data_IF_330350698305
#
_entry.id   IF_330350698305
#
_cell.length_a   1.000
_cell.length_b   1.000
_cell.length_c   1.000
_cell.angle_alpha   90.00
_cell.angle_beta   90.00
_cell.angle_gamma   90.00
#
_symmetry.space_group_name_H-M   'P 1'
#
loop_
_entity.id
_entity.type
_entity.pdbx_description
1 polymer ?
#
# COMPACT_ATOMS: atom_id res chain seq x y z
N UNK A 1 -17.96 -1.13 -2.75
CA UNK A 1 -16.87 -0.11 -1.71
C UNK A 1 -15.63 -0.33 -2.71
N UNK A 2 -14.77 0.91 -2.19
CA UNK A 2 -13.52 1.57 -2.50
C UNK A 2 -12.15 0.99 -1.57
N UNK A 3 -11.71 0.88 -1.77
CA UNK A 3 -10.13 0.49 -0.86
C UNK A 3 -9.10 1.38 -2.24
N UNK A 4 -7.80 0.97 -1.29
CA UNK A 4 -6.62 1.44 -2.25
C UNK A 4 -5.56 0.11 -2.70
N UNK A 5 -6.62 -1.11 -2.06
CA UNK A 5 -5.94 -2.57 -2.36
C UNK A 5 -7.17 -3.42 -2.12
N UNK A 6 -6.80 -4.92 -2.93
CA UNK A 6 -7.67 -5.81 -2.44
C UNK A 6 -6.74 -7.15 -3.50
N UNK A 7 -6.80 -7.68 -2.71
CA UNK A 7 -6.04 -9.01 -2.84
C UNK A 7 -6.37 -9.47 -5.00
N UNK A 8 -5.83 -9.77 -6.16
CA UNK A 8 -6.16 -9.85 -7.40
C UNK A 8 -5.38 -8.64 -7.86
N UNK A 9 -5.16 -7.37 -7.66
CA UNK A 9 -4.91 -6.29 -8.00
C UNK A 9 -3.05 -6.43 -8.98
N UNK A 10 -2.33 -6.95 -7.84
CA UNK A 10 -1.17 -7.66 -8.35
C UNK A 10 -0.62 -9.20 -7.75
N UNK A 11 -0.94 -9.94 -7.97
CA UNK A 11 -0.64 -11.60 -7.90
C UNK A 11 0.85 -11.83 -7.63
N UNK A 12 1.56 -10.97 -8.01
CA UNK A 12 2.98 -11.54 -7.62
C UNK A 12 3.26 -10.69 -6.26
N UNK A 13 3.33 -9.70 -5.90
CA UNK A 13 2.90 -9.21 -4.85
C UNK A 13 2.27 -9.95 -3.45
N UNK A 14 1.20 -10.26 -4.15
CA UNK A 14 0.58 -11.07 -3.23
C UNK A 14 0.94 -12.31 -2.63
N UNK A 15 1.59 -12.91 -3.80
CA UNK A 15 2.33 -14.35 -3.13
C UNK A 15 3.43 -14.14 -2.85
N UNK A 16 4.22 -12.96 -2.78
CA UNK A 16 5.32 -12.54 -1.72
C UNK A 16 5.41 -12.44 -0.78
N UNK A 17 3.82 -11.68 -0.35
CA UNK A 17 3.97 -11.35 1.13
C UNK A 17 3.62 -12.54 1.71
N UNK A 18 2.23 -13.25 1.41
CA UNK A 18 1.43 -14.87 1.37
C UNK A 18 2.79 -15.37 2.15
N UNK A 19 3.94 -15.76 1.21
CA UNK A 19 4.92 -16.72 1.52
C UNK A 19 5.81 -16.08 2.78
N UNK A 20 6.06 -14.81 2.85
CA UNK A 20 6.24 -14.31 4.30
C UNK A 20 5.46 -14.84 5.48
N UNK A 21 4.39 -13.57 5.04
CA UNK A 21 3.48 -14.17 6.34
C UNK A 21 3.25 -15.93 7.17
N UNK A 22 3.33 -16.86 5.96
CA UNK A 22 3.85 -18.51 6.20
C UNK A 22 4.82 -19.06 6.61
N UNK A 23 5.79 -17.98 6.64
CA UNK A 23 6.91 -18.58 6.84
C UNK A 23 7.77 -17.88 8.15
N UNK A 24 6.67 -17.31 8.99
CA UNK A 24 6.99 -16.68 10.66
C UNK A 24 5.36 -17.15 11.20
N UNK A 25 5.86 -17.71 12.10
CA UNK A 25 4.10 -17.64 13.04
C UNK A 25 3.96 -16.35 13.74
N UNK A 26 4.82 -15.54 13.95
CA UNK A 26 4.85 -14.34 14.51
C UNK A 26 4.15 -13.59 13.28
N UNK A 27 4.79 -13.39 12.53
CA UNK A 27 4.26 -12.50 11.43
C UNK A 27 2.28 -13.16 10.97
N UNK A 28 2.35 -14.43 11.10
CA UNK A 28 1.10 -14.84 10.62
C UNK A 28 0.00 -14.43 11.71
N UNK A 29 0.44 -14.74 13.12
CA UNK A 29 -0.28 -14.27 14.61
C UNK A 29 -0.72 -12.86 14.22
N UNK A 30 0.35 -11.79 13.93
CA UNK A 30 -0.25 -10.27 13.60
C UNK A 30 -1.20 -10.14 12.51
N UNK A 31 -1.06 -10.74 11.60
CA UNK A 31 -1.85 -10.29 10.49
C UNK A 31 -3.22 -11.41 11.13
N UNK A 32 -3.59 -11.28 12.32
CA UNK A 32 -4.78 -12.06 12.48
C UNK A 32 -5.36 -13.43 12.53
N UNK A 33 -4.06 -14.30 12.46
CA UNK A 33 -4.10 -15.84 12.22
C UNK A 33 -4.29 -16.35 11.02
N UNK A 34 -4.46 -15.73 9.67
CA UNK A 34 -4.54 -16.28 8.39
C UNK A 34 -3.47 -15.17 7.47
N UNK A 35 -3.35 -15.55 5.82
CA UNK A 35 -2.36 -15.09 5.12
C UNK A 35 -3.18 -13.64 4.57
N UNK A 36 -4.46 -13.78 4.77
CA UNK A 36 -5.30 -12.32 4.11
C UNK A 36 -4.28 -10.97 3.86
N UNK A 37 -4.19 -10.18 2.87
CA UNK A 37 -3.79 -9.06 2.29
C UNK A 37 -4.99 -8.08 2.84
N UNK A 38 -4.94 -6.91 3.76
CA UNK A 38 -5.67 -5.89 3.73
C UNK A 38 -4.66 -4.96 3.14
N UNK A 39 -5.91 -4.19 2.79
CA UNK A 39 -5.45 -2.84 1.82
C UNK A 39 -3.89 -1.53 2.90
N UNK A 40 -4.31 -2.18 4.11
CA UNK A 40 -3.25 -1.53 5.06
C UNK A 40 -2.29 -1.93 5.25
N UNK A 41 -1.78 -2.95 5.01
CA UNK A 41 -1.00 -4.01 4.69
C UNK A 41 0.09 -3.55 3.29
N UNK A 42 -0.59 -3.39 2.40
CA UNK A 42 -0.23 -3.06 1.33
C UNK A 42 0.69 -1.49 1.57
N UNK A 43 -0.71 -0.40 2.04
CA UNK A 43 -0.48 0.96 2.18
C UNK A 43 1.44 0.49 3.20
N UNK A 44 1.12 0.10 4.39
CA UNK A 44 2.45 0.56 5.08
C UNK A 44 3.78 0.22 4.26
N UNK A 45 4.03 -0.73 3.16
CA UNK A 45 4.58 -1.22 2.27
C UNK A 45 5.01 -0.18 1.65
N UNK A 46 4.11 0.54 0.83
CA UNK A 46 3.99 1.80 0.03
C UNK A 46 5.05 3.16 0.84
N UNK A 47 4.35 3.10 2.35
CA UNK A 47 4.94 4.09 2.85
C UNK A 47 6.42 4.10 3.42
N UNK A 48 6.55 2.65 3.33
CA UNK A 48 8.14 2.46 3.54
C UNK A 48 8.59 2.98 2.44
N UNK A 49 8.50 2.58 1.25
CA UNK A 49 9.16 2.60 0.09
C UNK A 49 9.55 4.05 -0.22
N UNK A 50 8.51 4.78 0.06
CA UNK A 50 8.16 6.65 0.22
C UNK A 50 9.51 7.17 1.60
N UNK A 51 9.21 6.56 2.24
CA UNK A 51 10.24 7.26 3.47
C UNK A 51 11.82 6.88 2.43
N UNK A 52 11.98 5.60 2.33
CA UNK A 52 13.68 5.49 1.70
C UNK A 52 13.43 6.75 0.47
N UNK A 53 12.63 6.74 -0.59
CA UNK A 53 12.86 7.15 -1.14
C UNK A 53 13.11 9.31 -0.87
N UNK A 54 12.16 9.95 -0.13
CA UNK A 54 12.62 10.82 1.15
C UNK A 54 14.02 10.87 1.04
N UNK A 55 14.39 9.45 2.37
CA UNK A 55 15.77 9.59 2.55
C UNK A 55 16.73 9.87 1.68
N UNK A 56 16.21 8.92 0.37
CA UNK A 56 17.37 9.74 -0.82
C UNK A 56 17.35 11.24 -0.98
N UNK A 57 16.00 11.39 -1.64
CA UNK A 57 16.11 13.09 -1.68
C UNK A 57 16.88 13.90 -1.17
N UNK A 58 16.69 13.62 0.28
CA UNK A 58 17.04 14.46 1.63
C UNK A 58 18.86 14.59 1.08
N UNK A 59 19.12 13.28 1.21
CA UNK A 59 20.66 12.91 1.11
C UNK A 59 21.28 13.09 2.48
N UNK A 60 19.94 12.51 3.55
CA UNK A 60 20.07 12.52 4.65
C UNK A 60 18.75 11.86 6.09
N UNK A 61 19.47 11.22 6.74
CA UNK A 61 18.47 10.46 7.70
C UNK A 61 18.09 11.66 8.71
N UNK A 62 18.35 12.83 8.87
CA UNK A 62 17.98 13.68 9.26
C UNK A 62 16.39 14.01 9.51
N UNK A 63 15.57 14.13 10.55
CA UNK A 63 13.92 13.84 10.24
C UNK A 63 13.53 14.97 9.70
N UNK A 64 13.60 16.21 9.85
CA UNK A 64 13.75 17.90 9.31
C UNK A 64 13.90 18.06 7.58
N UNK A 65 15.23 17.27 7.39
CA UNK A 65 15.52 17.33 6.01
C UNK A 65 14.91 16.37 5.60
N UNK A 66 14.38 15.17 5.74
CA UNK A 66 13.64 14.53 5.00
C UNK A 66 12.16 14.73 4.94
N UNK A 67 11.59 15.33 6.33
CA UNK A 67 10.22 15.93 6.06
C UNK A 67 10.47 16.88 4.60
N UNK A 68 11.26 18.09 4.71
CA UNK A 68 11.60 18.53 3.65
C UNK A 68 11.54 18.74 1.96
N UNK A 69 11.92 17.53 2.06
CA UNK A 69 12.20 16.81 0.40
C UNK A 69 11.00 15.81 0.46
N UNK A 70 9.90 15.50 1.65
CA UNK A 70 8.86 14.98 1.31
C UNK A 70 8.15 15.77 0.13
N UNK A 71 7.83 16.81 -0.06
CA UNK A 71 6.62 17.50 -1.31
C UNK A 71 7.54 16.92 -2.86
N UNK A 72 8.48 16.90 -2.69
CA UNK A 72 9.15 16.78 -4.19
C UNK A 72 8.96 14.97 -4.31
N UNK A 73 9.00 14.20 -3.63
CA UNK A 73 9.18 12.88 -3.71
C UNK A 73 7.94 12.41 -4.52
N UNK A 74 7.90 11.44 -5.63
CA UNK A 74 6.89 10.79 -6.66
C UNK A 74 7.44 9.33 -6.29
N UNK A 75 6.84 8.21 -5.97
CA UNK A 75 6.62 6.97 -6.39
C UNK A 75 5.33 6.25 -6.77
N UNK A 76 6.02 5.30 -7.36
CA UNK A 76 4.76 4.13 -8.24
C UNK A 76 4.70 3.26 -7.48
N UNK A 77 3.81 3.23 -6.34
CA UNK A 77 3.83 2.25 -5.36
C UNK A 77 2.79 0.66 -5.87
N UNK A 78 2.72 -0.35 -4.92
CA UNK A 78 1.41 -1.48 -5.10
C UNK A 78 0.01 -0.21 -5.31
N UNK A 79 0.08 0.45 -4.42
CA UNK A 79 -1.08 1.10 -4.30
C UNK A 79 -1.66 1.99 -5.47
N UNK A 80 -0.33 2.11 -6.50
CA UNK A 80 -0.57 3.65 -7.58
C UNK A 80 -0.03 4.13 -6.85
N UNK A 81 0.15 5.32 -8.01
CA UNK A 81 0.55 6.74 -7.95
C UNK A 81 0.80 7.12 -6.55
N UNK A 82 1.88 7.85 -6.35
CA UNK A 82 2.16 8.14 -4.97
C UNK A 82 2.79 9.80 -4.88
N UNK A 83 1.49 10.58 -4.06
CA UNK A 83 2.88 12.54 -4.25
C UNK A 83 2.42 12.69 -3.48
N UNK A 84 2.77 13.53 -2.97
CA UNK A 84 2.28 14.71 -1.87
C UNK A 84 1.56 16.07 -2.37
N UNK A 85 0.44 16.70 -1.52
CA UNK A 85 0.43 18.47 -1.70
C UNK A 85 0.39 19.09 -0.51
N UNK A 86 0.41 20.09 -0.49
CA UNK A 86 1.06 21.40 -0.08
C UNK A 86 0.95 21.00 2.02
N UNK A 87 -0.02 20.64 1.85
CA UNK A 87 -0.64 19.97 3.13
C UNK A 87 -0.17 18.43 3.98
N UNK A 88 0.77 17.53 2.90
CA UNK A 88 1.19 16.77 3.25
C UNK A 88 0.22 15.58 3.10
N UNK A 89 -0.83 15.60 2.34
CA UNK A 89 -1.85 14.82 2.10
C UNK A 89 -1.23 13.85 0.88
N UNK A 90 -1.47 12.67 0.43
CA UNK A 90 -1.02 11.91 -0.51
C UNK A 90 -2.36 12.53 -1.75
N UNK A 91 -1.76 12.44 -2.47
CA UNK A 91 -2.29 12.97 -4.18
C UNK A 91 -2.69 11.20 -4.11
N UNK A 92 -4.23 10.79 -4.76
CA UNK A 92 -4.16 9.69 -5.75
C UNK A 92 -5.33 9.97 -6.73
N UNK A 93 -5.27 9.12 -7.68
CA UNK A 93 -5.84 9.50 -8.96
C UNK A 93 -6.64 7.53 -9.11
N UNK A 94 -6.62 6.98 -8.37
CA UNK A 94 -7.09 5.67 -8.31
C UNK A 94 -7.52 5.20 -7.10
N UNK A 95 -8.78 4.24 -7.71
CA UNK A 95 -9.06 3.50 -6.29
C UNK A 95 -9.80 1.95 -6.24
N UNK A 96 -9.15 1.23 -5.67
CA UNK A 96 -9.86 -0.16 -6.20
C UNK A 96 -11.22 -0.27 -5.82
N UNK A 97 -12.07 -0.75 -6.43
CA UNK A 97 -13.82 -1.17 -6.33
C UNK A 97 -13.82 -2.70 -5.93
N UNK A 98 -13.87 -3.04 -5.01
CA UNK A 98 -14.75 -4.10 -4.43
C UNK A 98 -15.78 -4.96 -4.40
N UNK A 99 -15.81 -5.76 -4.35
CA UNK A 99 -17.37 -6.21 -4.14
C UNK A 99 -17.45 -7.86 -3.09
N UNK A 100 -18.67 -7.23 -1.65
CA UNK A 100 -19.00 -8.43 -1.12
C UNK A 100 -19.27 -9.77 -1.68
N UNK A 101 -18.53 -11.18 -1.52
CA UNK A 101 -19.05 -12.06 -2.31
C UNK A 101 -20.14 -12.52 -0.96
N UNK A 102 -21.63 -12.67 -1.29
CA UNK A 102 -21.68 -12.92 0.07
C UNK A 102 -22.09 -14.75 0.17
N UNK A 103 -21.26 -15.81 -0.61
CA UNK A 103 -21.84 -16.98 -0.22
C UNK A 103 -20.35 -17.22 0.07
N UNK A 104 -19.24 -16.93 0.23
CA UNK A 104 -17.86 -16.90 0.82
C UNK A 104 -17.32 -16.13 1.96
N UNK A 105 -18.21 -14.93 1.80
CA UNK A 105 -18.20 -14.09 2.99
C UNK A 105 -16.87 -13.06 2.22
N UNK A 106 -16.10 -13.43 1.59
CA UNK A 106 -14.93 -12.33 1.14
C UNK A 106 -15.37 -11.18 0.37
N UNK A 107 -14.06 -10.46 0.48
CA UNK A 107 -14.10 -9.67 -0.72
C UNK A 107 -13.43 -9.80 -2.58
N UNK A 108 -14.07 -9.88 -3.19
CA UNK A 108 -13.85 -9.85 -4.97
C UNK A 108 -13.02 -8.47 -5.21
N UNK A 109 -12.09 -8.32 -6.27
CA UNK A 109 -11.69 -7.47 -6.55
C UNK A 109 -12.60 -7.38 -7.78
N UNK A 110 -12.99 -6.14 -8.44
CA UNK A 110 -14.16 -5.74 -9.27
C UNK A 110 -13.32 -4.78 -10.29
N UNK A 111 -12.30 -3.75 -10.39
CA UNK A 111 -11.83 -3.09 -11.09
C UNK A 111 -11.30 -2.03 -10.09
N UNK A 112 -10.17 -1.71 -11.18
CA UNK A 112 -9.53 -0.19 -10.65
C UNK A 112 -10.13 1.46 -11.39
N UNK A 113 -10.87 2.08 -10.24
CA UNK A 113 -11.37 3.26 -10.66
C UNK A 113 -10.38 4.45 -10.68
N UNK A 114 -10.30 4.88 -11.82
CA UNK A 114 -9.12 6.32 -12.13
C UNK A 114 -10.44 7.72 -11.84
N UNK A 115 -10.11 8.51 -11.56
CA UNK A 115 -10.05 9.85 -11.28
C UNK A 115 -9.62 10.91 -12.67
N UNK A 116 -10.90 11.00 -13.50
CA UNK A 116 -10.34 11.27 -14.84
C UNK A 116 -10.22 13.00 -14.49
#
# INVERSE_FOLDING_TARGET
VTTFYQEGVNAEFDSAIKEWINSDATAKTNNGGDDKLSAVTVMGYDAYCVALEAIKAADSADPAAVLAALPGVTYEGITGAISFNDIGDANRDSAVVKKCNTESGNWDFVTVAKVG
#
